data_IF_703487966965
#
_entry.id   IF_703487966965
#
_cell.length_a   1.000
_cell.length_b   1.000
_cell.length_c   1.000
_cell.angle_alpha   90.00
_cell.angle_beta   90.00
_cell.angle_gamma   90.00
#
_symmetry.space_group_name_H-M   'P 1'
#
loop_
_entity.id
_entity.type
_entity.pdbx_description
1 polymer ?
#
# COMPACT_ATOMS: atom_id res chain seq x y z
N UNK A 1 7.04 -13.77 20.50
CA UNK A 1 6.27 -13.97 19.06
C UNK A 1 5.91 -12.28 18.30
N UNK A 2 5.53 -11.65 19.26
CA UNK A 2 5.39 -10.02 18.56
C UNK A 2 6.09 -9.14 18.05
N UNK A 3 7.38 -9.09 18.85
CA UNK A 3 8.77 -8.60 18.33
C UNK A 3 9.41 -8.94 17.00
N UNK A 4 9.15 -10.07 16.16
CA UNK A 4 9.29 -10.95 15.74
C UNK A 4 8.25 -10.77 14.44
N UNK A 5 6.94 -10.12 14.59
CA UNK A 5 5.62 -9.35 14.17
C UNK A 5 6.35 -8.17 13.53
N UNK A 6 6.35 -7.42 13.87
CA UNK A 6 6.70 -5.77 14.00
C UNK A 6 8.26 -5.98 13.46
N UNK A 7 8.99 -6.55 13.27
CA UNK A 7 10.25 -6.52 12.58
C UNK A 7 10.43 -7.09 10.99
N UNK A 8 9.20 -7.70 10.92
CA UNK A 8 8.78 -8.28 9.60
C UNK A 8 7.86 -7.77 9.26
N UNK A 9 7.85 -5.99 9.81
CA UNK A 9 6.50 -5.05 9.59
C UNK A 9 6.63 -4.30 9.36
N UNK A 10 8.17 -3.76 10.10
CA UNK A 10 9.08 -2.75 9.53
C UNK A 10 9.56 -3.05 8.28
N UNK A 11 10.03 -4.32 8.30
CA UNK A 11 11.39 -4.71 6.91
C UNK A 11 10.26 -4.54 5.51
N UNK A 12 9.02 -4.69 5.62
CA UNK A 12 7.86 -5.02 4.69
C UNK A 12 7.51 -3.62 4.67
N UNK A 13 7.55 -2.89 5.21
CA UNK A 13 7.07 -1.52 5.00
C UNK A 13 8.36 -0.30 4.67
N UNK A 14 9.58 -0.51 4.87
CA UNK A 14 10.36 -0.50 4.41
C UNK A 14 10.66 -0.61 3.15
N UNK A 15 10.70 -1.85 2.42
CA UNK A 15 10.40 -1.94 1.30
C UNK A 15 9.55 -1.81 0.18
N UNK A 16 8.54 -1.96 0.81
CA UNK A 16 7.44 -0.80 -0.37
C UNK A 16 7.60 -0.06 -0.37
N UNK A 17 8.01 1.47 0.71
CA UNK A 17 8.53 2.59 0.27
C UNK A 17 9.37 2.36 -0.43
N UNK A 18 10.78 1.69 -0.82
CA UNK A 18 11.76 1.46 -1.56
C UNK A 18 11.21 0.91 -3.55
N UNK A 19 10.55 0.27 -3.49
CA UNK A 19 9.63 -0.38 -4.26
C UNK A 19 9.33 0.77 -5.34
N UNK A 20 8.21 2.01 -4.39
CA UNK A 20 7.62 2.66 -4.71
C UNK A 20 8.94 4.21 -5.23
N UNK A 21 9.70 4.03 -4.71
CA UNK A 21 10.52 4.95 -4.64
C UNK A 21 11.73 4.77 -5.80
N UNK A 22 12.20 3.63 -6.19
CA UNK A 22 12.63 3.02 -7.71
C UNK A 22 11.88 3.04 -8.37
N UNK A 23 10.47 2.54 -8.48
CA UNK A 23 9.78 3.03 -9.61
C UNK A 23 9.45 4.54 -10.23
N UNK A 24 9.23 5.27 -9.41
CA UNK A 24 9.09 6.68 -9.19
C UNK A 24 10.59 7.52 -10.22
N UNK A 25 11.86 6.93 -9.10
CA UNK A 25 13.02 7.20 -9.92
C UNK A 25 13.18 6.87 -11.36
N UNK A 26 12.82 5.78 -11.75
CA UNK A 26 13.11 5.08 -13.06
C UNK A 26 12.15 5.32 -14.25
N UNK A 27 10.71 5.75 -13.77
CA UNK A 27 9.71 6.18 -14.86
C UNK A 27 9.11 7.31 -14.45
N UNK A 28 9.48 8.34 -13.88
CA UNK A 28 8.90 9.44 -13.78
C UNK A 28 10.01 10.65 -13.29
N UNK A 29 11.39 11.00 -13.87
CA UNK A 29 12.37 11.58 -13.92
C UNK A 29 12.32 12.99 -13.58
N UNK A 30 11.70 13.43 -14.09
CA UNK A 30 10.99 14.89 -13.40
C UNK A 30 10.50 15.26 -12.25
N UNK A 31 9.75 14.11 -11.28
CA UNK A 31 9.11 14.29 -10.55
C UNK A 31 10.01 13.83 -9.18
N UNK A 32 9.87 14.59 -7.81
CA UNK A 32 10.81 13.77 -6.76
C UNK A 32 10.01 12.53 -5.94
N UNK A 33 11.13 11.19 -6.92
CA UNK A 33 10.47 10.29 -6.31
C UNK A 33 10.79 9.84 -4.84
N UNK A 34 11.39 10.86 -3.46
CA UNK A 34 10.66 10.89 -2.04
C UNK A 34 9.55 10.99 -1.93
N UNK A 35 9.41 12.04 -2.43
CA UNK A 35 7.92 12.78 -2.02
C UNK A 35 6.35 11.59 -2.39
N UNK A 36 7.12 10.78 -3.68
CA UNK A 36 5.94 10.28 -4.48
C UNK A 36 6.57 8.85 -3.46
N UNK A 37 7.08 8.81 -3.05
CA UNK A 37 7.40 7.13 -2.29
C UNK A 37 7.03 7.50 -0.78
N UNK A 38 6.39 8.49 -0.07
CA UNK A 38 6.29 9.20 0.98
C UNK A 38 4.58 8.96 0.76
N UNK A 39 4.25 9.38 -0.29
CA UNK A 39 2.82 9.46 -0.34
C UNK A 39 2.22 8.17 -0.71
N UNK A 40 2.89 7.25 -1.90
CA UNK A 40 2.13 6.17 -2.40
C UNK A 40 2.16 4.77 -1.73
N UNK A 41 3.38 4.53 -1.08
CA UNK A 41 3.33 3.46 -0.08
C UNK A 41 2.40 3.42 1.13
N UNK A 42 2.17 4.96 1.80
CA UNK A 42 0.97 4.45 2.79
C UNK A 42 -0.37 4.37 2.12
N UNK A 43 -0.73 5.34 1.15
CA UNK A 43 -2.00 5.04 0.31
C UNK A 43 -2.31 3.53 -0.11
N UNK A 44 -0.99 3.01 -0.39
CA UNK A 44 -1.17 1.25 -1.02
C UNK A 44 -1.96 0.88 0.03
N UNK A 45 -1.58 1.04 1.23
CA UNK A 45 -1.62 0.24 1.95
C UNK A 45 -3.00 0.42 3.16
N UNK A 46 -3.59 1.93 2.90
CA UNK A 46 -4.87 1.58 2.91
C UNK A 46 -5.87 1.74 2.38
N UNK A 47 -5.39 1.26 0.95
CA UNK A 47 -5.95 1.33 -0.27
C UNK A 47 -6.62 -0.21 -0.29
N UNK A 48 -5.68 -1.11 0.04
CA UNK A 48 -5.78 -2.54 0.47
C UNK A 48 -6.82 -2.87 1.82
N UNK A 49 -6.54 -2.05 3.10
CA UNK A 49 -7.15 -2.17 3.87
C UNK A 49 -9.00 -2.20 3.54
N UNK A 50 -8.76 -0.90 2.88
CA UNK A 50 -10.43 -0.64 2.05
C UNK A 50 -11.00 -1.69 1.33
N UNK A 51 -10.38 -2.42 0.67
CA UNK A 51 -10.32 -3.24 -0.65
C UNK A 51 -11.01 -4.62 0.19
N UNK A 52 -10.48 -4.77 1.24
CA UNK A 52 -10.81 -5.93 2.17
C UNK A 52 -11.85 -5.72 2.96
N UNK A 53 -12.32 -4.59 3.30
CA UNK A 53 -13.49 -4.03 3.56
C UNK A 53 -14.74 -4.34 3.10
N UNK A 54 -14.12 -3.79 1.40
CA UNK A 54 -15.49 -3.73 0.38
C UNK A 54 -16.23 -5.26 0.01
N UNK A 55 -14.69 -6.15 -0.03
CA UNK A 55 -14.95 -7.15 0.31
C UNK A 55 -15.83 -7.84 1.13
N UNK A 56 -15.49 -7.83 2.21
CA UNK A 56 -16.37 -8.08 3.25
C UNK A 56 -17.75 -7.55 3.57
N UNK A 57 -17.67 -6.46 2.76
CA UNK A 57 -19.51 -6.01 2.31
C UNK A 57 -20.36 -6.80 1.47
N UNK A 58 -19.81 -7.06 0.35
CA UNK A 58 -20.07 -7.47 -0.78
C UNK A 58 -20.86 -8.87 -0.39
N UNK A 59 -19.01 -10.08 0.38
CA UNK A 59 -19.32 -11.20 1.17
C UNK A 59 -20.58 -11.56 2.10
N UNK A 60 -20.65 -10.41 2.72
CA UNK A 60 -21.40 -10.37 3.91
C UNK A 60 -23.01 -9.78 4.21
N UNK A 61 -23.16 -9.33 2.97
CA UNK A 61 -24.26 -7.96 2.58
C UNK A 61 -24.19 -7.50 4.13
N UNK A 62 -22.99 -6.50 4.66
CA UNK A 62 -23.50 -5.96 6.14
C UNK A 62 -23.44 -4.77 6.12
N UNK A 63 -23.38 -4.04 4.72
CA UNK A 63 -23.94 -2.44 4.30
C UNK A 63 -22.89 -1.84 5.13
N UNK A 64 -22.03 -2.35 5.90
CA UNK A 64 -21.14 -1.36 6.75
C UNK A 64 -20.23 -0.10 6.19
N UNK A 65 -19.79 -0.30 5.07
CA UNK A 65 -19.18 0.68 4.35
C UNK A 65 -20.12 1.81 3.83
N UNK A 66 -20.75 0.84 3.04
CA UNK A 66 -21.88 2.19 2.42
C UNK A 66 -22.75 3.06 3.43
N UNK A 67 -23.50 2.94 4.47
CA UNK A 67 -23.31 3.54 5.76
C UNK A 67 -22.81 4.18 6.53
N UNK A 68 -21.58 3.88 6.20
CA UNK A 68 -20.39 4.65 6.69
C UNK A 68 -20.07 6.17 5.86
N UNK A 69 -19.88 5.64 4.75
CA UNK A 69 -19.50 6.50 3.56
C UNK A 69 -21.04 7.39 3.19
N UNK A 70 -22.01 7.10 3.17
CA UNK A 70 -23.23 8.19 3.41
C UNK A 70 -23.12 9.12 4.18
N UNK A 71 -22.58 8.65 5.46
CA UNK A 71 -22.86 9.38 6.88
C UNK A 71 -21.30 10.39 6.41
N UNK A 72 -20.41 10.04 6.21
CA UNK A 72 -19.48 10.73 6.40
C UNK A 72 -18.37 10.56 5.11
N UNK A 73 -18.05 11.41 4.40
CA UNK A 73 -17.79 11.43 2.54
C UNK A 73 -16.02 11.11 3.09
N UNK A 74 -15.58 11.49 3.97
CA UNK A 74 -14.17 11.87 4.76
C UNK A 74 -13.38 10.55 5.19
N UNK A 75 -14.38 9.82 5.60
CA UNK A 75 -13.91 8.47 6.34
C UNK A 75 -13.01 7.46 5.86
N UNK A 76 -12.74 7.77 4.56
CA UNK A 76 -11.38 6.89 3.87
C UNK A 76 -10.54 7.56 3.33
N UNK A 77 -10.67 8.98 3.58
CA UNK A 77 -9.54 9.86 3.53
C UNK A 77 -8.67 10.09 4.71
N UNK A 78 -9.73 10.20 6.28
CA UNK A 78 -9.17 10.83 6.94
C UNK A 78 -7.94 9.91 7.85
N UNK A 79 -8.07 8.03 7.58
CA UNK A 79 -6.93 7.38 8.52
C UNK A 79 -5.58 7.67 7.50
N UNK A 80 -5.91 8.00 6.32
CA UNK A 80 -4.07 8.20 5.28
C UNK A 80 -3.31 9.36 5.95
N UNK A 81 -3.68 10.02 6.88
CA UNK A 81 -2.89 11.22 7.37
C UNK A 81 -2.43 11.13 8.73
N UNK A 82 -2.54 10.28 9.48
CA UNK A 82 -2.07 9.47 10.52
C UNK A 82 -0.99 8.34 9.82
N UNK A 83 -1.11 7.72 8.80
CA UNK A 83 -0.67 6.89 8.19
C UNK A 83 0.94 7.28 7.52
N UNK A 84 0.95 8.56 7.30
CA UNK A 84 1.51 9.33 6.29
C UNK A 84 2.40 9.97 6.65
N UNK A 85 1.93 10.71 8.41
CA UNK A 85 2.38 10.99 9.58
C UNK A 85 3.56 9.63 9.60
N UNK A 86 2.82 9.03 10.42
CA UNK A 86 3.87 7.88 10.71
C UNK A 86 4.98 7.21 9.71
N UNK A 87 4.64 7.07 8.44
CA UNK A 87 5.20 7.52 7.61
C UNK A 87 6.73 8.35 7.79
N UNK A 88 6.69 9.25 7.57
CA UNK A 88 7.49 10.35 7.71
C UNK A 88 7.84 10.87 8.53
N UNK A 89 7.92 10.24 9.81
CA UNK A 89 8.51 10.23 11.40
C UNK A 89 9.49 9.02 11.44
N UNK A 90 8.90 7.83 10.62
CA UNK A 90 9.85 7.00 10.87
C UNK A 90 10.90 6.42 9.59
N UNK A 91 10.16 6.90 8.38
CA UNK A 91 11.07 7.34 7.91
C UNK A 91 11.57 8.11 6.80
N UNK A 92 11.10 9.33 6.46
CA UNK A 92 11.69 10.30 6.10
C UNK A 92 12.48 11.25 6.87
N UNK A 93 11.57 11.42 8.42
CA UNK A 93 12.63 12.25 9.08
C UNK A 93 13.84 12.17 8.97
N UNK A 94 14.66 13.47 9.09
CA UNK A 94 16.20 13.40 8.88
C UNK A 94 16.88 12.64 8.12
N UNK A 95 16.21 12.69 6.83
CA UNK A 95 17.07 11.83 5.57
C UNK A 95 17.28 10.32 5.74
N UNK A 96 16.66 9.58 6.73
CA UNK A 96 16.77 8.60 7.33
C UNK A 96 16.63 7.52 6.18
N UNK A 97 15.73 7.63 5.33
CA UNK A 97 15.81 7.32 3.77
C UNK A 97 16.71 6.69 2.80
N UNK A 98 17.22 7.89 2.90
CA UNK A 98 18.81 7.78 1.88
C UNK A 98 20.02 6.92 2.15
N UNK A 99 19.98 6.73 3.53
CA UNK A 99 21.20 5.74 4.42
C UNK A 99 20.44 4.34 4.21
N UNK A 100 18.96 4.03 4.92
CA UNK A 100 18.46 2.63 4.16
C UNK A 100 18.51 2.22 2.98
N UNK A 101 17.77 3.72 1.85
CA UNK A 101 17.82 2.65 0.53
C UNK A 101 19.24 2.43 -0.28
N UNK A 102 20.16 2.93 0.46
CA UNK A 102 21.45 3.00 0.35
C UNK A 102 22.07 1.49 0.31
N UNK A 103 21.89 1.63 1.60
CA UNK A 103 22.31 -0.21 2.18
C UNK A 103 21.05 -1.23 1.13
N UNK A 104 20.01 -0.79 1.21
CA UNK A 104 19.19 -1.97 0.19
C UNK A 104 19.85 -2.01 -1.33
N UNK A 105 20.54 -1.05 -1.83
CA UNK A 105 21.21 -0.73 -3.01
C UNK A 105 22.08 -1.46 -3.09
N UNK A 106 23.17 -1.85 -1.97
CA UNK A 106 24.34 -2.30 -1.63
C UNK A 106 24.26 -3.96 -1.45
N UNK A 107 23.12 -4.50 -0.58
CA UNK A 107 22.89 -5.12 -0.51
C UNK A 107 21.85 -6.10 -1.84
N UNK A 108 21.71 -5.11 -2.85
CA UNK A 108 20.54 -5.93 -3.41
C UNK A 108 20.55 -7.52 -4.40
N UNK A 109 22.08 -7.71 -4.19
CA UNK A 109 22.27 -9.12 -5.04
C UNK A 109 22.56 -10.11 -3.74
N UNK A 110 21.92 -9.67 -2.33
CA UNK A 110 22.00 -10.60 -1.50
C UNK A 110 20.70 -11.75 -1.73
N UNK A 111 20.74 -12.53 -1.40
CA UNK A 111 19.13 -13.40 -1.50
C UNK A 111 17.69 -13.45 -0.66
N UNK A 112 18.69 -12.63 0.09
CA UNK A 112 17.52 -11.91 1.04
C UNK A 112 16.81 -10.70 0.61
N UNK A 113 17.44 -10.01 0.13
CA UNK A 113 17.09 -8.96 -0.13
C UNK A 113 16.11 -9.05 -1.57
N UNK A 114 16.62 -9.66 -2.37
CA UNK A 114 16.17 -10.14 -4.05
C UNK A 114 14.72 -10.65 -3.32
N UNK A 115 14.58 -11.54 -2.90
CA UNK A 115 13.34 -12.11 -2.02
C UNK A 115 12.56 -11.15 -1.69
N UNK A 116 12.92 -10.15 -0.71
CA UNK A 116 11.96 -9.59 0.14
C UNK A 116 11.71 -8.35 -1.24
N UNK A 117 12.22 -7.71 -1.91
CA UNK A 117 11.94 -7.08 -3.25
C UNK A 117 10.70 -7.64 -4.29
N UNK A 118 10.95 -9.08 -4.36
CA UNK A 118 10.44 -10.01 -5.14
C UNK A 118 8.57 -9.68 -4.50
N UNK A 119 9.07 -10.18 -3.20
CA UNK A 119 7.54 -10.89 -2.63
C UNK A 119 6.77 -9.70 -2.46
N UNK A 120 7.32 -8.29 -2.14
CA UNK A 120 7.10 -6.81 -2.58
C UNK A 120 6.15 -6.80 -3.62
N UNK A 121 6.95 -6.47 -4.94
CA UNK A 121 6.14 -6.69 -6.24
C UNK A 121 5.23 -8.11 -6.57
N UNK A 122 5.59 -8.78 -6.19
CA UNK A 122 4.26 -9.89 -6.34
C UNK A 122 3.13 -9.15 -5.56
N UNK A 123 3.08 -8.61 -4.22
CA UNK A 123 2.19 -8.16 -3.23
C UNK A 123 1.30 -6.44 -4.14
N UNK A 124 2.24 -6.14 -4.66
CA UNK A 124 1.35 -5.22 -5.07
C UNK A 124 0.79 -5.57 -6.78
N UNK A 125 1.33 -6.61 -7.43
CA UNK A 125 0.49 -6.66 -8.78
C UNK A 125 -0.74 -7.60 -7.78
N UNK A 126 -0.66 -8.33 -7.25
CA UNK A 126 -1.66 -9.05 -6.68
C UNK A 126 -2.70 -8.24 -5.97
N UNK A 127 -2.59 -7.33 -5.31
CA UNK A 127 -3.13 -6.36 -5.06
C UNK A 127 -4.19 -5.64 -6.18
N UNK A 128 -3.65 -5.46 -7.04
CA UNK A 128 -4.06 -4.87 -8.46
C UNK A 128 -4.98 -5.74 -8.99
N UNK A 129 -4.67 -7.46 -8.96
CA UNK A 129 -5.47 -8.48 -10.12
C UNK A 129 -6.55 -8.40 -9.32
N UNK A 130 -6.57 -8.55 -7.64
CA UNK A 130 -7.81 -8.70 -7.07
C UNK A 130 -8.73 -7.61 -6.86
N UNK A 131 -8.45 -6.35 -6.92
CA UNK A 131 -9.13 -5.03 -6.91
C UNK A 131 -9.88 -4.83 -8.61
N UNK A 132 -9.25 -4.96 -9.71
CA UNK A 132 -9.44 -5.46 -10.63
C UNK A 132 -10.56 -6.45 -10.95
N UNK A 133 -10.33 -7.83 -10.63
CA UNK A 133 -11.15 -8.52 -10.63
C UNK A 133 -12.92 -8.41 -9.53
N UNK A 134 -12.49 -7.61 -8.69
CA UNK A 134 -13.79 -7.41 -7.87
C UNK A 134 -14.23 -6.03 -8.60
N UNK A 135 -14.11 -5.01 -9.29
CA UNK A 135 -14.53 -4.13 -10.42
C UNK A 135 -15.32 -4.80 -11.93
N UNK A 136 -14.64 -5.47 -12.03
CA UNK A 136 -15.59 -6.55 -12.58
C UNK A 136 -16.46 -7.12 -12.28
N UNK A 137 -16.27 -7.57 -11.32
CA UNK A 137 -17.56 -8.90 -11.19
C UNK A 137 -18.56 -7.36 -10.21
N UNK A 138 -18.51 -6.61 -9.78
CA UNK A 138 -19.65 -5.07 -9.26
C UNK A 138 -20.13 -4.67 -10.51
N UNK A 139 -19.27 -4.52 -11.37
CA UNK A 139 -19.78 -3.88 -13.01
C UNK A 139 -20.47 -4.79 -13.52
N UNK A 140 -20.30 -6.30 -13.30
CA UNK A 140 -21.33 -7.42 -14.44
C UNK A 140 -22.09 -7.62 -13.55
N UNK A 141 -22.35 -7.54 -12.27
CA UNK A 141 -24.03 -7.99 -11.21
C UNK A 141 -24.87 -6.25 -11.20
N UNK A 142 -23.88 -5.09 -11.47
CA UNK A 142 -25.49 -4.01 -11.79
C UNK A 142 -25.68 -4.45 -13.30
N UNK A 143 -25.01 -4.48 -14.17
CA UNK A 143 -25.16 -4.66 -15.39
C UNK A 143 -26.45 -5.74 -15.90
N UNK A 144 -26.56 -6.80 -15.00
CA UNK A 144 -27.46 -7.99 -14.78
C UNK A 144 -28.83 -7.79 -14.37
N UNK A 145 -28.30 -7.08 -13.35
CA UNK A 145 -29.40 -6.42 -12.26
C UNK A 145 -29.35 -7.47 -10.98
N UNK A 146 -28.31 -8.03 -10.51
CA UNK A 146 -28.48 -8.68 -9.79
C UNK A 146 -27.68 -7.98 -7.82
N UNK A 147 -27.67 -6.90 -8.20
CA UNK A 147 -27.77 -6.15 -7.10
C UNK A 147 -28.80 -4.87 -7.10
#
# INVERSE_FOLDING_TARGET
MIFRFLDWFIDYWVMLNYVFYKFYERFWKESDPQIRGLIYAPGWVLFNFMEIIFLLDDLFDCQILSTIMENNKYFCIMPYFPVLLLNYLFLYRKDRWKDIFKQIDRERDTEEVRKRYRNTVIYIWTSIAILTIHVIITSLRRHFGLL
#
